data_IF_941120338421
#
_entry.id   IF_941120338421
#
_cell.length_a   1.000
_cell.length_b   1.000
_cell.length_c   1.000
_cell.angle_alpha   90.00
_cell.angle_beta   90.00
_cell.angle_gamma   90.00
#
_symmetry.space_group_name_H-M   'P 1'
#
loop_
_entity.id
_entity.type
_entity.pdbx_description
1 polymer ?
#
# COMPACT_ATOMS: atom_id res chain seq x y z
N UNK A 1 -13.26 2.96 -1.10
CA UNK A 1 -12.22 1.56 -1.16
C UNK A 1 -11.49 1.30 -2.23
N UNK A 2 -9.89 1.22 -0.99
CA UNK A 2 -8.61 0.92 -1.85
C UNK A 2 -8.67 -0.40 -1.84
N UNK A 3 -7.82 -0.70 -2.89
CA UNK A 3 -8.23 -2.10 -3.21
C UNK A 3 -6.68 -3.29 -2.39
N UNK A 4 -5.79 -2.20 -2.18
CA UNK A 4 -4.83 -2.70 -1.24
C UNK A 4 -5.45 -3.01 -0.03
N UNK A 5 -6.33 -2.27 0.85
CA UNK A 5 -7.10 -2.74 1.99
C UNK A 5 -7.96 -4.21 2.22
N UNK A 6 -8.79 -4.06 0.46
CA UNK A 6 -9.25 -5.39 0.31
C UNK A 6 -8.26 -6.62 0.06
N UNK A 7 -6.98 -6.51 -0.28
CA UNK A 7 -6.00 -7.32 -0.62
C UNK A 7 -5.62 -7.95 0.96
N UNK A 8 -5.18 -7.13 1.79
CA UNK A 8 -4.71 -7.09 3.19
C UNK A 8 -5.88 -7.75 3.89
N UNK A 9 -7.17 -7.47 4.20
CA UNK A 9 -8.40 -8.29 4.40
C UNK A 9 -8.60 -9.75 3.99
N UNK A 10 -8.08 -9.98 2.98
CA UNK A 10 -8.58 -11.06 2.54
C UNK A 10 -6.95 -12.05 3.02
N UNK A 11 -5.84 -11.83 2.56
CA UNK A 11 -4.84 -12.46 3.28
C UNK A 11 -5.53 -12.93 4.32
N UNK A 12 -5.51 -11.55 5.54
CA UNK A 12 -6.08 -12.26 6.67
C UNK A 12 -7.14 -13.20 6.73
N UNK A 13 -8.10 -12.80 6.29
CA UNK A 13 -9.41 -14.07 6.16
C UNK A 13 -8.66 -15.17 6.00
N UNK A 14 -8.01 -15.62 5.25
CA UNK A 14 -7.38 -16.97 4.52
C UNK A 14 -6.35 -17.44 5.38
N UNK A 15 -5.48 -16.81 6.02
CA UNK A 15 -4.54 -16.71 7.15
C UNK A 15 -5.00 -17.69 8.30
N UNK A 16 -5.64 -16.78 8.73
CA UNK A 16 -5.97 -16.95 10.22
C UNK A 16 -7.73 -17.55 10.02
N UNK A 17 -8.61 -18.36 8.79
CA UNK A 17 -9.93 -18.69 9.05
C UNK A 17 -11.14 -17.86 9.46
N UNK A 18 -10.97 -16.80 9.59
CA UNK A 18 -12.08 -16.07 9.70
C UNK A 18 -13.33 -16.35 8.74
N UNK A 19 -14.39 -16.31 9.32
CA UNK A 19 -15.67 -16.40 8.75
C UNK A 19 -16.95 -15.56 8.65
N UNK A 20 -16.32 -14.59 9.51
CA UNK A 20 -17.49 -13.21 9.67
C UNK A 20 -17.01 -12.32 9.05
N UNK A 21 -17.35 -11.47 7.77
CA UNK A 21 -17.50 -10.66 7.10
C UNK A 21 -17.66 -9.33 7.75
N UNK A 22 -18.39 -8.90 8.84
CA UNK A 22 -18.39 -8.10 9.76
C UNK A 22 -16.81 -6.84 10.26
N UNK A 23 -16.06 -8.50 10.65
CA UNK A 23 -14.80 -7.62 11.00
C UNK A 23 -13.92 -7.53 9.75
N UNK A 24 -13.84 -7.58 8.38
CA UNK A 24 -13.46 -7.11 7.55
C UNK A 24 -14.29 -6.10 6.41
N UNK A 25 -14.57 -5.01 6.41
CA UNK A 25 -15.45 -3.86 5.85
C UNK A 25 -14.86 -3.86 4.57
N UNK A 26 -13.97 -3.71 3.94
CA UNK A 26 -13.35 -3.27 3.01
C UNK A 26 -13.71 -4.98 1.82
N UNK A 27 -13.31 -5.71 2.52
CA UNK A 27 -13.28 -7.34 1.75
C UNK A 27 -14.81 -7.48 1.86
N UNK A 28 -15.25 -7.05 2.36
CA UNK A 28 -17.54 -7.00 2.46
C UNK A 28 -17.76 -6.61 1.36
N UNK A 29 -17.53 -5.32 1.40
CA UNK A 29 -17.92 -4.29 0.22
C UNK A 29 -17.86 -4.95 -1.35
N UNK A 30 -16.41 -5.19 -1.71
CA UNK A 30 -15.77 -6.06 -2.42
C UNK A 30 -16.73 -7.41 -3.07
N UNK A 31 -16.53 -7.81 -2.15
CA UNK A 31 -17.50 -9.37 -2.37
C UNK A 31 -18.96 -9.53 -3.11
N UNK A 32 -18.98 -7.89 -2.76
CA UNK A 32 -21.09 -8.21 -2.53
C UNK A 32 -20.86 -7.16 -4.16
N UNK A 33 -20.32 -6.29 -3.88
CA UNK A 33 -20.06 -5.43 -5.44
C UNK A 33 -19.73 -6.26 -6.64
N UNK A 34 -18.48 -7.10 -6.43
CA UNK A 34 -18.37 -7.48 -7.58
C UNK A 34 -19.09 -9.09 -7.39
N UNK A 35 -19.90 -9.44 -6.54
CA UNK A 35 -20.79 -11.20 -6.83
C UNK A 35 -18.97 -11.64 -6.26
N UNK A 36 -18.05 -11.72 -6.00
CA UNK A 36 -17.28 -13.12 -5.32
C UNK A 36 -17.79 -14.46 -4.79
N UNK A 37 -17.47 -15.22 -4.98
CA UNK A 37 -17.97 -16.45 -4.62
C UNK A 37 -17.20 -17.06 -3.60
N UNK A 38 -17.43 -17.47 -2.56
CA UNK A 38 -16.68 -18.31 -1.50
C UNK A 38 -15.88 -19.37 -2.31
N UNK A 39 -14.70 -19.66 -1.61
CA UNK A 39 -13.67 -20.75 -2.30
C UNK A 39 -13.80 -21.98 -1.16
N UNK A 40 -14.23 -23.34 -1.52
CA UNK A 40 -14.43 -23.93 -0.45
C UNK A 40 -14.76 -23.67 1.57
N UNK A 41 -16.03 -23.33 1.40
CA UNK A 41 -16.48 -22.15 1.78
C UNK A 41 -15.89 -21.43 3.39
N UNK A 42 -14.44 -20.56 2.42
CA UNK A 42 -13.58 -20.15 3.02
C UNK A 42 -13.67 -18.75 2.79
N UNK A 43 -13.77 -17.85 3.25
CA UNK A 43 -13.54 -16.31 2.66
C UNK A 43 -12.04 -16.04 2.78
N UNK A 44 -11.61 -15.24 1.63
CA UNK A 44 -10.71 -14.42 1.85
C UNK A 44 -9.52 -15.05 -0.17
N UNK A 45 -9.55 -16.30 0.03
CA UNK A 45 -9.32 -17.62 -0.71
C UNK A 45 -9.55 -16.24 -2.26
N UNK A 46 -10.77 -16.51 -3.11
CA UNK A 46 -11.40 -16.28 -3.95
C UNK A 46 -11.41 -14.63 -4.08
N UNK A 47 -11.92 -13.78 -3.54
CA UNK A 47 -11.83 -12.01 -3.25
C UNK A 47 -9.78 -11.97 -3.22
N UNK A 48 -9.01 -12.64 -2.71
CA UNK A 48 -7.42 -12.32 -2.78
C UNK A 48 -7.09 -12.27 -4.41
N UNK A 49 -7.57 -13.93 -4.73
CA UNK A 49 -7.02 -13.78 -6.03
C UNK A 49 -7.61 -13.13 -6.96
N UNK A 50 -8.82 -12.67 -6.95
CA UNK A 50 -9.86 -10.96 -8.04
C UNK A 50 -8.98 -10.25 -7.59
N UNK A 51 -8.26 -9.59 -6.55
CA UNK A 51 -8.14 -8.45 -6.13
C UNK A 51 -6.43 -8.25 -6.70
N UNK A 52 -5.99 -9.04 -6.44
CA UNK A 52 -4.85 -9.65 -6.94
C UNK A 52 -4.68 -9.36 -8.53
N UNK A 53 -5.56 -10.14 -9.20
CA UNK A 53 -5.33 -10.38 -10.87
C UNK A 53 -6.10 -8.37 -11.61
N UNK A 54 -7.12 -7.78 -10.56
CA UNK A 54 -7.23 -6.51 -10.70
C UNK A 54 -6.61 -5.40 -10.71
N UNK A 55 -5.27 -5.64 -9.38
CA UNK A 55 -4.74 -4.62 -9.16
C UNK A 55 -3.56 -4.76 -10.30
N UNK A 56 -2.76 -6.24 -10.38
CA UNK A 56 -2.16 -6.50 -11.69
C UNK A 56 -2.42 -5.91 -13.03
N UNK A 57 -3.33 -5.99 -13.56
CA UNK A 57 -4.24 -5.43 -14.95
C UNK A 57 -4.15 -4.00 -15.20
N UNK A 58 -4.86 -3.51 -13.90
CA UNK A 58 -5.16 -1.78 -13.89
C UNK A 58 -3.95 -0.89 -13.60
N UNK A 59 -3.01 -1.37 -12.42
CA UNK A 59 -2.18 -0.68 -11.99
C UNK A 59 -0.69 -1.46 -12.33
N UNK A 60 -0.42 -2.85 -13.14
CA UNK A 60 1.08 -3.31 -13.25
C UNK A 60 1.65 -3.71 -11.80
N UNK A 61 0.41 -3.98 -10.85
CA UNK A 61 1.32 -4.32 -9.48
C UNK A 61 1.98 -5.98 -10.08
N UNK A 62 3.20 -6.41 -9.14
CA UNK A 62 4.39 -7.15 -9.51
C UNK A 62 3.27 -8.25 -8.97
N UNK A 63 3.79 -9.22 -8.73
CA UNK A 63 3.69 -11.10 -7.74
C UNK A 63 4.41 -10.59 -6.76
N UNK A 64 5.85 -10.27 -6.86
CA UNK A 64 6.57 -9.85 -5.88
C UNK A 64 5.66 -9.07 -4.53
N UNK A 65 5.33 -7.99 -5.39
CA UNK A 65 4.45 -6.72 -4.21
C UNK A 65 3.63 -7.70 -3.26
N UNK A 66 2.30 -8.85 -3.51
CA UNK A 66 1.57 -9.19 -3.14
C UNK A 66 2.27 -10.46 -1.78
N UNK A 67 3.61 -11.03 -2.42
CA UNK A 67 4.14 -11.69 -2.23
C UNK A 67 4.63 -11.09 -0.76
N UNK A 68 5.36 -9.85 -0.18
CA UNK A 68 5.51 -9.38 0.82
C UNK A 68 4.63 -9.11 1.45
N UNK A 69 3.51 -8.50 1.00
CA UNK A 69 2.05 -8.54 2.36
C UNK A 69 1.98 -9.77 2.54
N UNK A 70 2.23 -11.05 2.29
CA UNK A 70 1.56 -12.46 2.27
C UNK A 70 2.54 -12.75 3.47
N UNK A 71 3.61 -12.34 3.21
CA UNK A 71 4.77 -12.87 4.12
C UNK A 71 4.85 -11.65 5.95
N UNK A 72 4.72 -10.60 5.52
CA UNK A 72 4.86 -9.52 6.32
C UNK A 72 3.66 -9.81 7.12
N UNK A 73 2.43 -9.97 6.88
CA UNK A 73 1.39 -10.62 8.03
C UNK A 73 1.49 -12.31 8.36
N UNK A 74 1.62 -12.47 7.52
CA UNK A 74 2.44 -14.30 7.73
C UNK A 74 3.31 -13.99 9.27
N UNK A 75 4.19 -13.37 9.08
CA UNK A 75 5.67 -12.97 10.43
C UNK A 75 4.90 -11.87 11.10
N UNK A 76 4.32 -11.18 10.78
CA UNK A 76 3.95 -9.80 12.17
C UNK A 76 2.24 -10.49 12.66
N UNK A 77 1.38 -10.95 12.78
CA UNK A 77 0.67 -11.98 13.13
C UNK A 77 0.39 -13.17 13.47
N UNK A 78 0.06 -13.34 14.29
CA UNK A 78 0.26 -14.68 14.93
C UNK A 78 -1.15 -14.97 15.45
N UNK A 79 -1.86 -14.49 15.85
CA UNK A 79 -3.27 -14.34 16.26
C UNK A 79 -4.17 -13.33 15.49
N UNK A 80 -5.88 -13.84 15.82
CA UNK A 80 -6.46 -12.50 15.30
C UNK A 80 -6.89 -11.30 15.71
N UNK A 81 -6.17 -10.93 17.04
CA UNK A 81 -5.83 -9.56 17.49
C UNK A 81 -4.95 -8.56 17.03
N UNK A 82 -3.82 -9.38 16.50
CA UNK A 82 -2.85 -9.13 16.10
C UNK A 82 -3.18 -8.32 14.95
N UNK A 83 -4.12 -8.81 14.05
CA UNK A 83 -4.79 -8.24 13.11
C UNK A 83 -5.03 -6.54 12.67
N UNK A 84 -5.80 -6.08 13.87
CA UNK A 84 -6.28 -4.54 14.08
C UNK A 84 -4.76 -4.18 14.71
N UNK A 85 -4.11 -4.77 15.12
CA UNK A 85 -2.61 -3.59 15.15
C UNK A 85 -2.20 -3.24 14.27
N UNK A 86 -1.91 -4.58 13.54
CA UNK A 86 -1.29 -4.41 12.57
C UNK A 86 -1.74 -3.81 11.40
N UNK A 87 -2.83 -3.71 10.96
CA UNK A 87 -3.63 -2.92 9.72
C UNK A 87 -3.45 -1.33 10.58
N UNK A 88 -3.33 -0.66 11.97
CA UNK A 88 -3.08 -0.14 12.44
C UNK A 88 -1.85 0.58 11.85
N UNK A 89 -0.74 -0.13 12.26
CA UNK A 89 0.85 0.06 11.97
C UNK A 89 0.36 0.47 10.35
N UNK A 90 0.47 -0.75 9.27
CA UNK A 90 0.31 -0.05 8.24
C UNK A 90 -0.51 0.91 7.77
N UNK A 91 -1.78 1.15 8.11
CA UNK A 91 -2.05 2.58 7.68
C UNK A 91 -1.20 3.88 8.50
N UNK A 92 -0.47 3.88 9.64
CA UNK A 92 0.71 5.06 10.06
C UNK A 92 1.81 5.31 8.91
N UNK A 93 1.51 3.86 8.33
CA UNK A 93 2.92 3.45 7.67
C UNK A 93 3.18 3.87 6.46
N UNK A 94 1.63 3.80 5.64
CA UNK A 94 1.57 4.82 4.44
C UNK A 94 1.30 5.85 4.72
N UNK A 95 0.97 6.82 5.47
CA UNK A 95 0.32 7.80 5.81
C UNK A 95 1.42 8.52 5.81
N UNK A 96 2.69 8.32 7.07
CA UNK A 96 3.71 8.82 6.80
C UNK A 96 4.77 8.62 5.77
N UNK A 97 4.29 7.38 5.12
CA UNK A 97 5.22 7.29 4.00
C UNK A 97 5.14 8.41 2.82
N UNK A 98 3.97 8.12 2.44
CA UNK A 98 3.10 9.60 1.90
C UNK A 98 3.82 10.99 1.99
N UNK A 99 3.32 11.20 2.70
CA UNK A 99 3.74 12.54 3.85
C UNK A 99 5.10 13.14 3.47
N UNK A 100 5.89 11.92 3.31
CA UNK A 100 7.46 12.27 3.47
C UNK A 100 7.32 12.28 2.02
N UNK A 101 7.34 11.40 1.06
CA UNK A 101 7.38 11.55 0.08
C UNK A 101 6.83 12.68 -1.16
N UNK A 102 5.65 13.02 -0.51
CA UNK A 102 5.50 14.44 -0.67
C UNK A 102 6.18 15.73 -0.34
N UNK A 103 7.04 15.85 0.97
CA UNK A 103 8.04 16.51 0.47
C UNK A 103 9.04 15.89 0.12
N UNK A 104 9.83 15.25 0.10
CA UNK A 104 11.11 15.15 -1.09
C UNK A 104 11.01 15.05 -2.38
N UNK A 105 9.68 14.68 -2.53
CA UNK A 105 9.17 14.84 -4.22
C UNK A 105 8.04 16.19 -5.19
N UNK A 106 8.33 16.62 -3.98
CA UNK A 106 7.42 18.41 -4.04
C UNK A 106 7.18 18.20 -5.61
N UNK A 107 8.29 18.85 -6.23
CA UNK A 107 8.48 19.59 -7.40
C UNK A 107 8.69 18.61 -8.45
N UNK A 108 8.68 17.21 -8.40
CA UNK A 108 8.58 16.00 -9.23
C UNK A 108 6.80 15.12 -9.72
N UNK A 109 5.97 16.02 -8.86
CA UNK A 109 4.83 15.99 -9.37
C UNK A 109 4.63 16.29 -10.47
N UNK A 110 5.27 17.16 -10.49
CA UNK A 110 5.12 18.31 -11.67
C UNK A 110 5.55 17.63 -13.20
N UNK A 111 6.16 16.47 -13.26
CA UNK A 111 6.50 15.95 -14.47
C UNK A 111 5.48 15.25 -15.24
N UNK A 112 5.46 14.98 -16.64
CA UNK A 112 4.21 14.57 -17.22
C UNK A 112 3.98 13.19 -17.36
N UNK A 113 3.44 12.77 -17.66
CA UNK A 113 2.77 11.25 -16.98
C UNK A 113 3.34 10.29 -18.10
N UNK A 114 4.06 10.72 -19.43
CA UNK A 114 4.88 10.09 -20.19
C UNK A 114 6.04 9.74 -19.93
N UNK A 115 6.34 10.49 -18.84
CA UNK A 115 8.24 10.39 -18.17
C UNK A 115 7.91 9.16 -16.91
N UNK A 116 7.22 8.24 -16.83
CA UNK A 116 7.06 7.04 -16.44
C UNK A 116 8.43 6.41 -15.43
N UNK A 117 9.03 6.29 -16.28
CA UNK A 117 10.88 5.71 -16.10
C UNK A 117 11.10 6.35 -15.35
N UNK A 118 11.43 8.08 -15.60
CA UNK A 118 12.01 9.26 -14.70
C UNK A 118 11.38 9.22 -13.41
N UNK A 119 9.86 9.06 -13.34
CA UNK A 119 8.93 8.88 -11.84
C UNK A 119 9.63 8.12 -11.26
N UNK A 120 9.62 6.67 -11.93
CA UNK A 120 10.10 5.47 -11.15
C UNK A 120 11.47 5.13 -10.73
N UNK A 121 12.41 6.29 -11.29
CA UNK A 121 13.74 6.12 -10.87
C UNK A 121 13.85 7.50 -9.93
N UNK A 122 13.34 8.49 -9.77
CA UNK A 122 13.00 9.13 -8.66
C UNK A 122 12.65 8.83 -7.40
N UNK A 123 11.25 7.79 -7.60
CA UNK A 123 10.87 7.05 -6.28
C UNK A 123 11.76 6.50 -5.41
N UNK A 124 12.65 5.37 -6.71
CA UNK A 124 13.81 4.86 -6.23
C UNK A 124 14.73 5.61 -5.36
N UNK A 125 15.45 6.10 -6.21
CA UNK A 125 16.13 7.61 -4.81
C UNK A 125 15.78 7.62 -4.00
N UNK A 126 14.27 8.48 -3.77
CA UNK A 126 14.33 8.84 -2.30
C UNK A 126 13.56 7.84 -1.57
N UNK A 127 13.29 6.44 -2.15
CA UNK A 127 13.14 5.59 -0.87
C UNK A 127 14.19 4.82 -0.51
N UNK A 128 15.23 5.13 -1.28
CA UNK A 128 17.34 4.41 -0.95
C UNK A 128 17.38 5.73 0.02
N UNK A 129 16.91 6.95 0.03
CA UNK A 129 17.52 8.09 0.68
C UNK A 129 17.17 8.01 2.11
N UNK A 130 15.65 7.46 2.28
CA UNK A 130 14.99 7.04 3.54
C UNK A 130 15.66 6.39 4.35
N UNK A 131 16.63 5.54 3.62
CA UNK A 131 17.07 4.25 4.38
C UNK A 131 18.77 4.62 4.71
N UNK A 132 19.79 4.91 3.49
CA UNK A 132 20.76 5.30 3.21
C UNK A 132 21.34 6.66 4.19
N UNK A 133 20.95 7.45 4.18
CA UNK A 133 20.93 8.94 4.61
C UNK A 133 20.99 9.60 5.93
N UNK A 134 21.86 9.40 6.70
CA UNK A 134 21.57 9.80 8.57
C UNK A 134 21.17 11.36 8.99
N UNK A 135 21.67 11.98 7.74
CA UNK A 135 21.39 14.00 7.87
C UNK A 135 20.09 14.67 7.00
N UNK A 136 19.41 15.57 7.51
CA UNK A 136 18.37 15.73 6.95
C UNK A 136 18.27 17.78 7.23
N UNK A 137 18.45 18.49 6.76
CA UNK A 137 18.45 19.68 6.76
C UNK A 137 17.21 19.86 7.90
N UNK A 138 16.19 19.68 7.48
CA UNK A 138 15.14 19.96 7.84
C UNK A 138 14.46 19.06 8.94
N UNK A 139 14.42 18.92 10.31
CA UNK A 139 14.26 18.52 11.43
C UNK A 139 12.82 17.79 11.21
N UNK A 140 11.93 18.12 10.77
CA UNK A 140 10.14 17.50 10.56
C UNK A 140 10.78 16.58 9.48
N UNK A 141 11.59 16.55 8.31
CA UNK A 141 11.68 15.12 7.67
C UNK A 141 12.73 14.16 8.12
N UNK A 142 13.94 14.87 9.16
CA UNK A 142 14.16 14.24 10.06
C UNK A 142 13.36 12.92 11.10
N UNK A 143 12.72 13.35 11.76
CA UNK A 143 11.83 12.82 12.24
C UNK A 143 10.39 11.92 11.42
N UNK A 144 10.12 12.38 10.58
CA UNK A 144 9.22 11.30 9.46
C UNK A 144 10.22 10.47 8.98
N UNK A 145 11.35 10.52 8.66
CA UNK A 145 12.66 9.61 8.51
C UNK A 145 12.50 8.47 9.20
N UNK A 146 12.79 8.83 10.68
CA UNK A 146 12.80 7.98 11.39
C UNK A 146 11.50 6.78 11.95
N UNK A 147 10.13 7.52 11.44
CA UNK A 147 9.18 7.40 11.87
C UNK A 147 8.90 6.11 10.82
N UNK A 148 9.10 6.30 9.42
CA UNK A 148 9.14 5.39 8.37
C UNK A 148 9.79 4.17 8.54
N UNK A 149 11.16 4.73 9.07
CA UNK A 149 12.04 3.67 9.40
C UNK A 149 11.62 2.41 10.23
N UNK A 150 11.02 3.02 11.28
CA UNK A 150 10.62 2.39 12.88
C UNK A 150 9.18 1.73 12.23
N UNK A 151 8.37 1.95 11.71
CA UNK A 151 7.36 1.19 10.76
C UNK A 151 7.77 0.20 10.11
N UNK A 152 9.34 0.79 9.35
CA UNK A 152 9.38 -0.63 7.99
C UNK A 152 10.02 -1.76 8.89
N UNK A 153 10.64 -1.52 9.91
CA UNK A 153 10.98 -2.42 10.97
C UNK A 153 9.89 -3.51 11.64
N UNK A 154 8.83 -2.83 11.77
CA UNK A 154 7.92 -3.39 12.52
C UNK A 154 7.24 -4.12 11.40
N UNK A 155 7.21 -3.27 10.16
CA UNK A 155 6.50 -4.38 9.17
C UNK A 155 6.64 -5.40 8.39
N UNK A 156 8.50 -5.27 7.92
CA UNK A 156 9.30 -6.00 7.37
C UNK A 156 8.99 -5.85 5.45
N UNK A 157 8.31 -4.89 5.11
CA UNK A 157 8.82 -4.36 4.18
C UNK A 157 9.92 -3.56 3.02
N UNK A 158 10.62 -3.84 2.13
CA UNK A 158 11.36 -4.14 1.42
C UNK A 158 11.19 -2.54 0.59
N UNK A 159 12.68 -2.13 0.06
CA UNK A 159 12.64 -0.61 -0.47
C UNK A 159 11.94 -1.05 -1.84
N UNK A 160 12.12 -2.10 -2.57
CA UNK A 160 11.55 -2.27 -3.75
C UNK A 160 9.89 -2.08 -3.65
N UNK A 161 9.26 -3.06 -2.52
CA UNK A 161 7.91 -2.86 -2.24
C UNK A 161 7.58 -1.22 -2.04
N UNK A 162 8.80 -0.52 -1.11
CA UNK A 162 7.89 0.95 -0.65
C UNK A 162 7.85 1.40 -1.79
N UNK A 163 8.83 1.44 -3.14
CA UNK A 163 8.72 2.55 -4.12
C UNK A 163 7.75 1.87 -4.84
N UNK A 164 7.46 0.51 -5.05
CA UNK A 164 6.64 0.04 -6.41
C UNK A 164 5.12 0.74 -4.91
N UNK A 165 4.35 0.75 -3.90
CA UNK A 165 3.23 1.58 -3.66
C UNK A 165 3.77 2.66 -4.16
N UNK A 166 4.58 3.68 -3.60
CA UNK A 166 4.77 5.23 -3.88
C UNK A 166 4.41 5.06 -5.16
N UNK A 167 5.30 4.19 -6.15
CA UNK A 167 4.93 5.06 -7.33
C UNK A 167 3.51 4.63 -7.79
N UNK A 168 3.25 3.51 -7.44
CA UNK A 168 1.23 3.02 -7.80
C UNK A 168 0.19 4.62 -7.58
N UNK A 169 0.62 4.78 -6.16
CA UNK A 169 -0.52 5.95 -5.43
C UNK A 169 0.38 7.38 -6.50
N UNK A 170 1.64 7.89 -6.79
CA UNK A 170 1.79 8.50 -7.45
C UNK A 170 1.11 8.69 -9.35
N UNK A 171 1.21 7.37 -9.73
CA UNK A 171 0.86 7.35 -10.94
C UNK A 171 -1.38 7.74 -11.06
N UNK A 172 -1.74 6.98 -9.69
CA UNK A 172 -3.46 7.32 -9.46
C UNK A 172 -3.35 8.69 -9.66
N UNK A 173 -3.04 9.22 -8.57
CA UNK A 173 -3.33 10.63 -8.12
C UNK A 173 -3.01 11.96 -9.83
N UNK A 174 -2.12 11.23 -10.43
CA UNK A 174 -2.27 11.57 -11.88
C UNK A 174 -3.15 11.18 -12.52
N UNK A 175 -3.55 10.64 -13.03
CA UNK A 175 -4.71 9.73 -13.36
C UNK A 175 -6.53 10.36 -12.68
N UNK A 176 -6.02 10.85 -11.64
CA UNK A 176 -7.55 11.23 -12.05
C UNK A 176 -7.74 13.05 -12.53
N UNK A 177 -8.55 13.15 -13.62
CA UNK A 177 -8.91 14.16 -13.84
C UNK A 177 -8.72 15.51 -12.99
N UNK A 178 -7.69 16.65 -13.17
CA UNK A 178 -8.19 17.68 -12.39
C UNK A 178 -9.29 18.42 -12.68
N UNK A 179 -10.28 18.22 -11.63
CA UNK A 179 -11.62 19.40 -11.70
C UNK A 179 -11.04 20.64 -11.89
N UNK A 180 -11.00 21.15 -13.36
CA UNK A 180 -10.66 22.55 -13.22
C UNK A 180 -11.63 22.75 -12.81
N UNK A 181 -11.64 23.65 -11.47
CA UNK A 181 -12.54 24.73 -10.81
C UNK A 181 -11.85 26.01 -11.94
N UNK A 182 -13.42 25.67 -13.37
CA UNK A 182 -13.38 26.63 -13.89
C UNK A 182 -15.20 26.92 -13.25
N UNK A 183 -15.59 27.08 -11.88
CA UNK A 183 -16.77 28.04 -11.76
C UNK A 183 -16.41 27.92 -10.03
N UNK A 184 -15.92 29.61 -10.05
CA UNK A 184 -16.38 31.17 -8.85
C UNK A 184 -15.66 31.90 -9.70
#
# INVERSE_FOLDING_TARGET
>A
MTLIRVYYQAVMASSFGLRDLRALPDLRVFKQTLKVQTLNNKIGLAEKSKCKKMMNEIYGISDSFFKEIDESIKRRCRNVNDMQTYLFQFQGFTQELMMLMGNLMNWKFRLPSFLRGALRNLTEKSVRDIFTKNSWSDASVQKAVMNVRSYQAQLGYSQAWMTEFVYNVLMLAKKEPKTDNKDA
#
